data_IF_233301838391
#
_entry.id   IF_233301838391
#
_cell.length_a   1.000
_cell.length_b   1.000
_cell.length_c   1.000
_cell.angle_alpha   90.00
_cell.angle_beta   90.00
_cell.angle_gamma   90.00
#
_symmetry.space_group_name_H-M   'P 1'
#
loop_
_entity.id
_entity.type
_entity.pdbx_description
1 polymer ?
#
# COMPACT_ATOMS: atom_id res chain seq x y z
N UNK A 1 -45.47 15.30 9.96
CA UNK A 1 -44.78 13.44 10.10
C UNK A 1 -44.71 12.82 8.51
N UNK A 2 -45.98 12.33 8.23
CA UNK A 2 -46.61 11.65 6.73
C UNK A 2 -45.48 12.22 5.31
N UNK A 3 -45.32 13.17 5.60
CA UNK A 3 -44.06 13.65 4.03
C UNK A 3 -42.92 13.49 4.16
N UNK A 4 -42.25 13.50 5.35
CA UNK A 4 -40.95 13.09 5.87
C UNK A 4 -40.76 11.58 5.80
N UNK A 5 -41.59 10.79 6.49
CA UNK A 5 -41.87 9.33 5.63
C UNK A 5 -41.71 9.06 4.49
N UNK A 6 -42.38 9.73 3.77
CA UNK A 6 -42.01 9.31 2.10
C UNK A 6 -41.11 9.57 1.48
N UNK A 7 -40.63 10.96 2.24
CA UNK A 7 -39.38 11.13 1.48
C UNK A 7 -38.38 10.02 1.72
N UNK A 8 -38.14 9.64 3.01
CA UNK A 8 -37.43 8.95 3.45
C UNK A 8 -37.69 7.12 2.76
N UNK A 9 -38.98 7.22 2.32
CA UNK A 9 -39.05 5.45 1.25
C UNK A 9 -38.64 5.85 0.12
N UNK A 10 -38.77 7.27 -0.52
CA UNK A 10 -38.38 7.40 -1.85
C UNK A 10 -37.06 7.09 -1.84
N UNK A 11 -36.27 7.76 -1.02
CA UNK A 11 -34.83 8.13 -1.01
C UNK A 11 -34.22 6.32 -0.54
N UNK A 12 -34.80 5.41 0.08
CA UNK A 12 -34.29 3.98 0.75
C UNK A 12 -34.69 3.44 -1.00
N UNK A 13 -35.44 3.61 -1.80
CA UNK A 13 -35.87 2.76 -2.93
C UNK A 13 -34.88 3.13 -3.85
N UNK A 14 -34.16 4.48 -3.92
CA UNK A 14 -33.38 4.72 -4.59
C UNK A 14 -32.01 4.13 -4.62
N UNK A 15 -31.37 4.26 -2.96
CA UNK A 15 -30.12 3.71 -2.76
C UNK A 15 -30.61 1.89 -2.86
N UNK A 16 -31.74 1.54 -2.67
CA UNK A 16 -31.79 -0.18 -3.05
C UNK A 16 -31.29 -0.25 -4.66
N UNK A 17 -32.20 0.35 -5.72
CA UNK A 17 -32.36 0.37 -6.68
C UNK A 17 -30.65 0.30 -7.21
N UNK A 18 -30.23 1.52 -6.91
CA UNK A 18 -28.72 1.60 -7.41
C UNK A 18 -27.57 0.80 -6.69
N UNK A 19 -28.01 0.31 -5.32
CA UNK A 19 -27.08 -0.98 -5.22
C UNK A 19 -27.20 -2.23 -5.64
N UNK A 20 -28.36 -2.65 -6.16
CA UNK A 20 -28.31 -3.52 -6.86
C UNK A 20 -28.06 -3.88 -8.38
N UNK A 21 -27.88 -2.32 -8.94
CA UNK A 21 -27.30 -1.92 -10.53
C UNK A 21 -25.98 -2.02 -9.84
N UNK A 22 -25.22 -1.79 -9.23
CA UNK A 22 -24.03 -1.54 -8.52
C UNK A 22 -23.52 -3.32 -8.43
N UNK A 23 -24.31 -3.75 -7.95
CA UNK A 23 -23.57 -5.21 -7.09
C UNK A 23 -23.59 -6.00 -8.18
N UNK A 24 -25.04 -5.82 -9.38
CA UNK A 24 -24.90 -6.54 -11.01
C UNK A 24 -23.33 -6.35 -11.59
N UNK A 25 -23.04 -5.07 -11.36
CA UNK A 25 -22.16 -4.09 -11.93
C UNK A 25 -20.79 -4.96 -11.74
N UNK A 26 -20.51 -5.00 -10.98
CA UNK A 26 -19.22 -5.56 -9.97
C UNK A 26 -19.27 -7.20 -9.87
N UNK A 27 -20.51 -7.85 -10.40
CA UNK A 27 -20.42 -9.09 -9.94
C UNK A 27 -19.76 -9.72 -11.46
N UNK A 28 -20.50 -9.15 -12.53
CA UNK A 28 -20.05 -9.59 -14.24
C UNK A 28 -19.05 -9.18 -14.66
N UNK A 29 -18.39 -8.29 -13.92
CA UNK A 29 -16.82 -7.33 -13.98
C UNK A 29 -15.94 -8.46 -13.28
N UNK A 30 -16.33 -9.06 -12.51
CA UNK A 30 -15.61 -10.05 -11.39
C UNK A 30 -15.25 -11.49 -12.14
N UNK A 31 -16.88 -12.14 -12.47
CA UNK A 31 -17.17 -12.98 -13.19
C UNK A 31 -16.10 -12.93 -14.76
N UNK A 32 -15.88 -12.05 -15.33
CA UNK A 32 -15.15 -12.06 -16.47
C UNK A 32 -13.59 -11.93 -16.65
N UNK A 33 -13.25 -11.41 -15.10
CA UNK A 33 -11.42 -11.26 -14.71
C UNK A 33 -11.29 -13.09 -14.36
N UNK A 34 -12.13 -13.17 -13.47
CA UNK A 34 -11.62 -14.88 -12.92
C UNK A 34 -12.23 -16.06 -14.31
N UNK A 35 -12.79 -15.70 -15.27
CA UNK A 35 -13.07 -16.41 -16.36
C UNK A 35 -11.72 -16.06 -16.88
N UNK A 36 -11.39 -15.15 -17.26
CA UNK A 36 -8.97 -15.39 -18.15
C UNK A 36 -8.75 -15.45 -17.29
N UNK A 37 -9.13 -15.62 -16.31
CA UNK A 37 -7.68 -16.12 -15.77
C UNK A 37 -7.59 -17.99 -15.74
N UNK A 38 -9.08 -18.34 -15.29
CA UNK A 38 -9.22 -19.42 -15.66
C UNK A 38 -8.64 -20.57 -16.68
N UNK A 39 -8.37 -19.51 -17.54
CA UNK A 39 -8.44 -20.20 -19.09
C UNK A 39 -6.61 -20.22 -19.39
N UNK A 40 -5.94 -19.53 -18.64
CA UNK A 40 -4.80 -19.04 -18.57
C UNK A 40 -3.92 -20.41 -16.75
N UNK A 41 -4.82 -21.10 -16.65
CA UNK A 41 -4.19 -22.15 -15.04
C UNK A 41 -3.19 -22.90 -15.55
N UNK A 42 -2.16 -22.34 -15.07
CA UNK A 42 -0.78 -23.10 -14.92
C UNK A 42 -1.04 -23.39 -13.59
N UNK A 43 -1.39 -25.17 -13.25
CA UNK A 43 -1.33 -25.63 -11.90
C UNK A 43 -0.95 -25.42 -10.68
N UNK A 44 0.36 -23.97 -10.85
CA UNK A 44 1.38 -23.66 -9.65
C UNK A 44 1.26 -22.61 -9.21
N UNK A 45 0.56 -21.54 -9.58
CA UNK A 45 0.40 -20.00 -9.53
C UNK A 45 0.19 -19.62 -8.16
N UNK A 46 0.26 -18.78 -7.17
CA UNK A 46 0.21 -18.46 -6.00
C UNK A 46 -1.30 -17.50 -6.17
N UNK A 47 -2.12 -17.47 -5.13
CA UNK A 47 -3.35 -16.68 -5.32
C UNK A 47 -3.09 -14.86 -5.66
N UNK A 48 -1.95 -14.78 -5.03
CA UNK A 48 -1.33 -13.30 -5.23
C UNK A 48 -0.78 -13.12 -6.21
N UNK A 49 -0.66 -13.84 -7.54
CA UNK A 49 0.12 -13.89 -8.49
C UNK A 49 -0.90 -13.18 -9.39
N UNK A 50 -2.41 -13.97 -9.43
CA UNK A 50 -3.62 -13.86 -10.07
C UNK A 50 -4.07 -12.52 -9.96
N UNK A 51 -4.47 -12.17 -8.30
CA UNK A 51 -4.82 -10.81 -8.18
C UNK A 51 -3.58 -9.64 -8.78
N UNK A 52 -2.51 -10.25 -8.33
CA UNK A 52 -1.53 -9.14 -9.47
C UNK A 52 -1.80 -8.50 -10.58
N UNK A 53 -1.83 -9.82 -11.41
CA UNK A 53 -2.05 -10.06 -12.49
C UNK A 53 -3.04 -8.80 -13.14
N UNK A 54 -4.11 -9.16 -12.70
CA UNK A 54 -5.56 -8.34 -12.85
C UNK A 54 -5.81 -6.77 -11.64
N UNK A 55 -4.56 -6.12 -11.09
CA UNK A 55 -4.37 -5.19 -10.64
C UNK A 55 -5.26 -3.95 -11.36
N UNK A 56 -4.67 -3.80 -12.85
CA UNK A 56 -5.17 -2.81 -13.61
C UNK A 56 -6.49 -3.00 -13.95
N UNK A 57 -7.33 -4.20 -14.09
CA UNK A 57 -8.77 -4.30 -14.05
C UNK A 57 -9.37 -4.06 -13.06
N UNK A 58 -8.78 -3.98 -12.14
CA UNK A 58 -9.54 -4.09 -10.61
C UNK A 58 -9.67 -2.02 -10.52
N UNK A 59 -8.27 -1.55 -10.52
CA UNK A 59 -8.31 -0.51 -11.10
C UNK A 59 -9.24 0.37 -11.97
N UNK A 60 -9.48 -0.14 -13.08
CA UNK A 60 -10.29 0.54 -14.08
C UNK A 60 -11.50 0.15 -13.00
N UNK A 61 -12.05 -1.09 -12.91
CA UNK A 61 -13.52 -1.41 -12.00
C UNK A 61 -13.65 -0.23 -11.22
N UNK A 62 -12.78 -0.43 -10.13
CA UNK A 62 -12.81 0.61 -9.08
C UNK A 62 -13.35 2.57 -9.99
N UNK A 63 -12.41 2.70 -10.60
CA UNK A 63 -12.89 4.15 -11.44
C UNK A 63 -14.24 4.29 -12.27
N UNK A 64 -15.02 2.85 -12.74
CA UNK A 64 -16.25 2.98 -13.33
C UNK A 64 -17.04 2.73 -11.92
N UNK A 65 -16.88 2.23 -11.12
CA UNK A 65 -18.25 1.91 -9.96
C UNK A 65 -17.85 3.37 -8.92
N UNK A 66 -17.01 4.29 -9.13
CA UNK A 66 -17.07 4.71 -7.64
C UNK A 66 -17.97 6.42 -7.43
N UNK A 67 -18.20 6.75 -9.12
CA UNK A 67 -19.30 7.92 -9.77
C UNK A 67 -20.69 7.23 -8.46
N UNK A 68 -21.16 6.04 -8.69
CA UNK A 68 -21.94 4.99 -8.36
C UNK A 68 -22.08 5.07 -6.71
N UNK A 69 -20.89 4.70 -6.49
CA UNK A 69 -21.21 4.80 -5.03
C UNK A 69 -21.15 5.95 -4.35
N UNK A 70 -20.49 6.96 -4.66
CA UNK A 70 -20.70 8.61 -4.49
C UNK A 70 -22.19 8.95 -4.34
N UNK A 71 -22.99 8.51 -5.50
CA UNK A 71 -24.40 9.02 -5.16
C UNK A 71 -24.93 7.96 -4.24
N UNK A 72 -25.18 7.04 -4.48
CA UNK A 72 -25.49 5.82 -2.90
C UNK A 72 -25.02 6.59 -1.34
N UNK A 73 -23.59 7.33 -1.21
CA UNK A 73 -23.97 7.66 -0.24
C UNK A 73 -24.08 8.86 0.05
N UNK A 74 -24.49 9.66 -1.06
CA UNK A 74 -25.26 11.15 -0.86
C UNK A 74 -26.51 10.54 -0.51
N UNK A 75 -27.23 9.66 -1.24
CA UNK A 75 -28.61 9.46 -0.88
C UNK A 75 -29.05 8.61 0.48
N UNK A 76 -27.95 8.46 0.95
CA UNK A 76 -27.71 7.79 2.32
C UNK A 76 -27.64 9.28 3.57
N UNK A 77 -26.83 10.34 3.27
CA UNK A 77 -26.75 11.22 4.40
C UNK A 77 -28.03 12.12 3.96
N UNK A 78 -28.89 12.25 3.05
CA UNK A 78 -30.23 12.89 2.81
C UNK A 78 -31.86 11.77 3.75
N UNK A 79 -31.29 10.59 4.26
CA UNK A 79 -32.66 9.99 5.17
C UNK A 79 -32.32 10.83 6.06
N UNK A 80 -33.50 11.07 6.84
CA UNK A 80 -33.76 11.10 8.29
C UNK A 80 -34.06 10.30 9.23
N UNK A 81 -32.89 9.85 10.00
CA UNK A 81 -32.84 9.33 10.81
C UNK A 81 -34.21 9.23 11.94
N UNK A 82 -34.59 10.39 12.54
CA UNK A 82 -36.13 10.40 13.50
C UNK A 82 -37.17 10.08 12.69
N UNK A 83 -37.34 9.80 11.11
CA UNK A 83 -38.45 8.87 10.34
C UNK A 83 -38.68 7.45 10.33
N UNK A 84 -37.24 7.25 10.90
CA UNK A 84 -37.37 5.61 11.05
C UNK A 84 -38.22 5.25 12.62
N UNK A 85 -39.26 4.45 12.50
CA UNK A 85 -40.02 4.13 13.73
C UNK A 85 -39.04 2.99 14.30
N UNK A 86 -37.88 2.00 13.97
CA UNK A 86 -37.08 0.80 14.06
C UNK A 86 -35.83 1.50 14.74
N UNK A 87 -35.45 1.42 16.51
CA UNK A 87 -33.85 1.58 16.41
C UNK A 87 -33.10 1.30 15.85
N UNK A 88 -32.77 0.03 15.69
CA UNK A 88 -32.46 -0.75 15.10
C UNK A 88 -31.40 -0.19 13.50
N UNK A 89 -32.68 -0.25 12.81
CA UNK A 89 -32.70 0.71 11.79
C UNK A 89 -31.91 2.21 12.00
N UNK A 90 -32.22 2.75 12.73
CA UNK A 90 -32.26 4.01 13.08
C UNK A 90 -30.46 3.78 13.25
N UNK A 91 -30.90 3.39 14.18
CA UNK A 91 -28.90 3.00 14.63
C UNK A 91 -27.98 2.95 13.34
N UNK A 92 -28.59 1.50 12.39
CA UNK A 92 -27.40 1.13 11.20
C UNK A 92 -27.97 2.37 10.05
N UNK A 93 -28.52 3.00 9.79
CA UNK A 93 -28.89 4.26 9.12
C UNK A 93 -27.56 5.30 9.73
N UNK A 94 -27.53 5.41 10.77
CA UNK A 94 -26.28 6.88 11.29
C UNK A 94 -24.95 5.94 11.11
N UNK A 95 -24.88 5.32 10.94
CA UNK A 95 -23.29 3.87 10.83
C UNK A 95 -23.16 4.22 9.56
N UNK A 96 -24.18 4.36 8.73
CA UNK A 96 -24.21 4.55 7.27
C UNK A 96 -23.77 6.00 7.04
N UNK A 97 -23.92 6.89 7.52
CA UNK A 97 -23.88 8.41 7.00
C UNK A 97 -22.49 8.14 7.34
N UNK A 98 -21.79 7.76 8.92
CA UNK A 98 -20.95 7.95 9.37
C UNK A 98 -19.91 7.48 7.93
N UNK A 99 -20.13 6.36 7.48
CA UNK A 99 -19.20 5.90 6.78
C UNK A 99 -19.28 6.40 5.49
N UNK A 100 -20.02 7.08 5.21
CA UNK A 100 -20.49 7.93 3.83
C UNK A 100 -19.79 9.48 4.10
N UNK A 101 -19.61 9.88 4.87
CA UNK A 101 -18.69 11.40 5.40
C UNK A 101 -17.37 11.15 4.95
N UNK A 102 -16.87 9.70 5.71
CA UNK A 102 -15.35 9.77 5.37
C UNK A 102 -14.94 9.24 4.38
N UNK A 103 -16.13 8.89 2.94
CA UNK A 103 -15.95 7.86 1.40
C UNK A 103 -15.06 8.66 1.47
N UNK A 104 -15.51 10.07 0.67
CA UNK A 104 -14.17 10.96 -0.21
C UNK A 104 -12.54 10.13 0.19
N UNK A 105 -12.92 10.49 1.28
CA UNK A 105 -11.05 10.56 1.52
C UNK A 105 -10.71 9.64 1.21
N UNK A 106 -11.63 8.35 1.79
CA UNK A 106 -10.49 6.80 1.44
C UNK A 106 -11.29 6.30 -0.18
N UNK A 107 -11.70 6.99 -0.80
CA UNK A 107 -11.87 7.03 -2.32
C UNK A 107 -10.75 7.41 -2.90
N UNK A 108 -10.06 8.59 -2.22
CA UNK A 108 -8.91 8.75 -3.16
C UNK A 108 -7.58 8.07 -2.54
N UNK A 109 -7.54 7.70 -1.24
CA UNK A 109 -6.66 6.45 -0.86
C UNK A 109 -6.63 5.08 -1.38
N UNK A 110 -7.95 4.60 -2.02
CA UNK A 110 -8.27 3.74 -2.69
C UNK A 110 -7.42 3.68 -4.31
N UNK A 111 -7.93 5.00 -5.06
CA UNK A 111 -6.97 5.48 -5.98
C UNK A 111 -5.64 5.44 -6.07
N UNK A 112 -5.00 6.10 -5.10
CA UNK A 112 -3.98 6.41 -5.17
C UNK A 112 -3.03 4.89 -4.55
N UNK A 113 -3.41 4.04 -4.04
CA UNK A 113 -3.00 3.04 -3.71
C UNK A 113 -3.32 1.64 -5.08
N UNK A 114 -4.71 2.26 -5.40
CA UNK A 114 -4.63 0.55 -7.02
C UNK A 114 -3.76 1.33 -8.22
N UNK A 115 -3.57 2.71 -8.10
CA UNK A 115 -2.16 3.39 -8.92
C UNK A 115 -0.76 3.18 -8.64
N UNK A 116 -0.57 2.67 -7.69
CA UNK A 116 1.09 2.71 -7.59
C UNK A 116 1.53 1.04 -7.11
N UNK A 117 0.12 0.22 -6.56
CA UNK A 117 0.42 -0.92 -6.65
C UNK A 117 0.53 -1.83 -7.36
N UNK A 118 0.37 -2.01 -8.70
CA UNK A 118 0.73 -2.21 -9.96
C UNK A 118 2.32 -2.18 -9.44
N UNK A 119 3.03 -1.32 -9.40
CA UNK A 119 4.16 -0.69 -9.97
C UNK A 119 5.20 -1.54 -8.41
N UNK A 120 4.84 -1.59 -7.07
CA UNK A 120 5.33 -2.16 -5.80
C UNK A 120 5.30 -3.71 -6.06
N UNK A 121 4.20 -4.24 -6.76
CA UNK A 121 4.45 -5.97 -6.75
C UNK A 121 4.99 -6.19 -8.10
N UNK A 122 5.20 -5.29 -9.04
CA UNK A 122 6.20 -5.80 -10.50
C UNK A 122 5.03 -6.68 -11.30
N UNK A 123 3.69 -5.65 -11.27
CA UNK A 123 2.79 -6.61 -12.37
C UNK A 123 2.85 -5.59 -13.74
N UNK A 124 3.48 -4.66 -13.72
CA UNK A 124 3.90 -3.91 -15.21
C UNK A 124 5.40 -4.06 -15.92
N UNK A 125 6.00 -4.44 -14.34
CA UNK A 125 7.33 -4.92 -14.87
C UNK A 125 7.81 -5.03 -13.27
N UNK A 126 9.05 -5.79 -13.47
CA UNK A 126 10.01 -6.28 -12.30
C UNK A 126 10.52 -4.88 -11.67
N UNK A 127 9.71 -5.13 -10.38
CA UNK A 127 10.38 -4.39 -9.22
C UNK A 127 11.35 -5.25 -7.92
N UNK A 128 12.35 -4.29 -8.38
CA UNK A 128 13.20 -4.86 -7.20
C UNK A 128 13.46 -3.64 -6.16
N UNK A 129 13.61 -4.20 -4.73
CA UNK A 129 13.55 -3.50 -3.17
C UNK A 129 14.89 -3.76 -2.80
N UNK A 130 15.29 -3.17 -1.65
CA UNK A 130 16.35 -3.05 -0.86
C UNK A 130 15.90 -3.80 0.39
N UNK A 131 16.30 -4.95 0.68
CA UNK A 131 15.68 -5.46 2.00
C UNK A 131 16.76 -5.20 3.00
N UNK A 132 16.60 -4.30 4.09
CA UNK A 132 17.56 -4.09 5.44
C UNK A 132 16.44 -5.20 6.19
N UNK A 133 17.76 -5.58 6.81
CA UNK A 133 17.81 -6.57 8.21
C UNK A 133 18.19 -5.66 9.74
N UNK A 134 16.97 -5.10 10.33
CA UNK A 134 17.36 -4.15 11.16
C UNK A 134 17.00 -5.27 12.58
N UNK A 135 18.21 -5.40 13.40
CA UNK A 135 18.11 -6.07 15.15
C UNK A 135 17.62 -4.64 15.64
N UNK A 136 16.42 -5.18 16.67
CA UNK A 136 16.11 -3.95 17.78
C UNK A 136 16.82 -4.40 18.59
N UNK A 137 17.56 -5.69 19.12
CA UNK A 137 18.04 -5.65 20.75
C UNK A 137 18.99 -4.90 21.01
N UNK A 138 19.85 -4.55 19.41
CA UNK A 138 21.14 -3.08 19.70
C UNK A 138 20.27 -1.83 19.36
N UNK A 139 20.19 -1.10 20.50
CA UNK A 139 19.82 0.29 20.59
C UNK A 139 20.53 1.49 19.70
N UNK A 140 20.65 1.97 18.21
CA UNK A 140 20.91 2.79 17.96
C UNK A 140 20.02 3.96 17.35
N UNK A 141 20.69 5.09 17.23
CA UNK A 141 20.12 6.29 16.87
C UNK A 141 18.92 6.07 15.43
N UNK A 142 19.20 4.98 14.51
CA UNK A 142 18.79 4.89 13.47
C UNK A 142 17.36 3.92 13.24
N UNK A 143 17.26 3.31 14.97
CA UNK A 143 16.41 2.22 15.61
C UNK A 143 16.91 0.76 15.87
N UNK A 144 18.10 0.71 15.56
CA UNK A 144 18.71 -0.70 15.56
C UNK A 144 19.75 -0.91 14.45
N UNK A 145 20.64 -2.04 14.86
CA UNK A 145 21.74 -2.52 14.16
C UNK A 145 21.62 -3.30 12.53
N UNK A 146 21.73 -2.57 12.03
CA UNK A 146 21.82 -3.31 10.58
C UNK A 146 22.43 -4.79 10.09
N UNK A 147 22.31 -5.36 10.16
CA UNK A 147 22.85 -6.94 9.97
C UNK A 147 22.97 -7.61 9.12
N UNK A 148 22.03 -7.43 8.25
CA UNK A 148 22.46 -7.75 6.53
C UNK A 148 21.37 -6.81 5.73
N UNK A 149 21.95 -6.81 4.60
CA UNK A 149 21.18 -6.23 3.17
C UNK A 149 21.16 -7.01 2.12
N UNK A 150 20.09 -6.84 1.42
CA UNK A 150 19.98 -8.00 0.10
C UNK A 150 18.99 -7.06 -0.59
N UNK A 151 18.49 -7.83 -1.95
CA UNK A 151 17.54 -7.53 -3.19
C UNK A 151 16.76 -8.70 -2.90
N UNK A 152 15.47 -8.05 -3.35
CA UNK A 152 14.07 -8.89 -3.38
C UNK A 152 13.86 -8.29 -4.62
N UNK A 153 13.24 -9.22 -5.88
CA UNK A 153 12.91 -9.07 -6.76
C UNK A 153 11.34 -9.61 -6.61
N UNK A 154 10.44 -8.78 -6.96
CA UNK A 154 9.50 -9.05 -7.46
C UNK A 154 8.55 -9.06 -8.84
N UNK A 155 7.74 -9.92 -9.67
CA UNK A 155 7.47 -10.25 -10.81
C UNK A 155 6.02 -10.79 -11.16
N UNK A 156 4.88 -9.92 -11.18
CA UNK A 156 3.51 -10.42 -11.03
C UNK A 156 3.37 -11.05 -9.60
N UNK A 157 3.27 -10.16 -8.68
CA UNK A 157 3.33 -10.84 -7.34
C UNK A 157 4.55 -11.32 -6.40
N UNK A 158 4.90 -12.31 -7.46
CA UNK A 158 5.76 -13.48 -7.15
C UNK A 158 7.06 -12.76 -7.06
N UNK A 159 7.97 -13.56 -6.06
CA UNK A 159 8.87 -13.79 -6.17
C UNK A 159 10.21 -14.13 -6.92
N UNK A 160 10.56 -13.26 -7.71
CA UNK A 160 11.72 -13.65 -9.06
C UNK A 160 13.21 -14.24 -8.23
N UNK A 161 13.00 -15.33 -8.33
CA UNK A 161 14.67 -15.83 -7.79
C UNK A 161 14.81 -15.94 -6.25
N UNK A 162 15.56 -16.38 -5.94
CA UNK A 162 16.09 -16.50 -4.30
C UNK A 162 16.45 -15.22 -3.93
N UNK A 163 16.27 -15.13 -2.54
CA UNK A 163 16.78 -13.76 -1.48
C UNK A 163 18.36 -13.53 -1.37
N UNK A 164 18.90 -13.31 -1.61
CA UNK A 164 20.41 -13.04 -1.49
C UNK A 164 20.80 -11.94 -0.78
N UNK A 165 21.42 -12.47 0.58
CA UNK A 165 21.68 -11.39 1.70
C UNK A 165 22.92 -11.29 2.01
N UNK A 166 23.17 -10.20 1.93
CA UNK A 166 24.91 -10.58 2.54
C UNK A 166 24.90 -9.74 4.07
N UNK A 167 25.83 -10.16 4.50
CA UNK A 167 26.17 -9.71 6.14
C UNK A 167 26.64 -8.21 5.86
N UNK A 168 25.91 -7.41 6.70
CA UNK A 168 26.74 -5.97 6.55
C UNK A 168 28.06 -6.27 7.29
N UNK A 169 28.39 -6.61 7.86
CA UNK A 169 30.21 -6.92 7.98
C UNK A 169 30.63 -6.93 6.76
N UNK A 170 30.56 -7.82 5.77
CA UNK A 170 31.17 -7.89 4.51
C UNK A 170 31.32 -7.04 3.85
N UNK A 171 29.59 -6.18 3.85
CA UNK A 171 29.52 -5.06 2.59
C UNK A 171 30.76 -3.85 3.11
N UNK A 172 31.11 -3.62 4.57
CA UNK A 172 31.70 -2.35 5.27
C UNK A 172 32.80 -2.87 4.60
N UNK A 173 33.20 -4.48 5.04
CA UNK A 173 35.08 -4.54 4.23
C UNK A 173 34.87 -4.32 2.96
N UNK A 174 33.97 -4.64 1.78
CA UNK A 174 34.28 -4.04 0.75
C UNK A 174 34.15 -3.05 0.90
N UNK A 175 33.62 -2.35 1.18
CA UNK A 175 33.27 -0.42 1.33
C UNK A 175 34.76 0.20 1.37
N UNK A 176 35.84 -0.37 2.85
CA UNK A 176 36.99 0.09 3.34
C UNK A 176 37.93 0.05 2.17
N UNK A 177 38.08 -0.91 1.05
CA UNK A 177 38.85 -0.69 0.07
C UNK A 177 38.38 0.59 -1.00
N UNK A 178 36.72 0.69 -1.25
CA UNK A 178 36.42 1.61 -1.99
C UNK A 178 36.52 3.40 -1.14
N UNK A 179 36.48 2.93 0.30
CA UNK A 179 36.61 4.75 1.09
C UNK A 179 38.28 5.53 1.09
N UNK A 180 39.09 4.51 0.94
CA UNK A 180 40.43 4.89 0.19
C UNK A 180 40.44 5.38 -0.89
N UNK A 181 39.89 5.51 -1.52
CA UNK A 181 40.00 6.54 -2.87
C UNK A 181 38.67 7.43 -2.99
N UNK A 182 37.52 7.62 -2.35
CA UNK A 182 36.65 8.63 -1.92
C UNK A 182 36.89 9.88 -1.03
N UNK A 183 37.03 10.95 -1.54
CA UNK A 183 36.91 12.27 -0.70
C UNK A 183 35.68 12.25 -0.34
N UNK A 184 35.15 12.62 0.52
CA UNK A 184 33.80 12.78 1.16
C UNK A 184 33.79 14.51 1.23
N UNK A 185 33.04 15.31 0.46
CA UNK A 185 32.90 16.58 0.75
C UNK A 185 32.25 17.51 2.03
N UNK A 186 33.24 17.86 2.85
CA UNK A 186 33.06 18.75 4.13
C UNK A 186 32.01 18.83 4.56
N UNK A 187 30.90 19.36 3.32
CA UNK A 187 29.93 20.03 3.61
C UNK A 187 28.59 19.22 3.99
N UNK A 188 28.86 17.80 3.77
CA UNK A 188 27.79 17.05 3.86
C UNK A 188 26.77 17.00 5.47
N UNK A 189 25.65 17.82 5.63
CA UNK A 189 25.29 18.29 6.71
C UNK A 189 24.92 16.92 7.71
N UNK A 190 25.83 17.16 8.58
CA UNK A 190 25.58 16.14 9.72
C UNK A 190 26.90 15.47 10.08
N UNK A 191 27.81 15.17 9.27
CA UNK A 191 28.95 14.59 8.74
C UNK A 191 30.30 15.16 10.43
N UNK A 192 30.18 16.64 10.61
CA UNK A 192 30.88 17.39 10.95
C UNK A 192 30.53 17.27 12.51
N UNK A 193 29.36 16.78 12.68
CA UNK A 193 29.19 16.53 14.27
C UNK A 193 29.64 15.32 14.89
N UNK A 194 29.93 14.37 14.20
CA UNK A 194 30.59 13.11 14.44
C UNK A 194 32.12 12.92 14.81
N UNK A 195 32.54 13.43 14.93
CA UNK A 195 34.40 13.61 15.43
C UNK A 195 34.67 12.77 14.29
N UNK A 196 34.86 12.40 12.99
CA UNK A 196 35.74 11.93 12.34
C UNK A 196 35.23 10.17 12.15
N UNK A 197 34.46 10.12 13.23
CA UNK A 197 33.37 8.69 13.06
C UNK A 197 32.81 8.31 11.73
N UNK A 198 33.23 7.15 11.55
CA UNK A 198 32.48 6.92 10.23
C UNK A 198 31.20 6.68 9.85
N UNK A 199 30.27 6.24 8.94
CA UNK A 199 29.33 6.18 8.53
C UNK A 199 29.33 5.04 7.35
N UNK A 200 29.57 3.80 7.71
CA UNK A 200 28.83 2.92 6.51
C UNK A 200 27.63 2.43 7.45
N UNK A 201 26.57 2.49 7.10
CA UNK A 201 25.18 2.16 7.54
C UNK A 201 24.79 2.42 9.72
N UNK A 202 25.16 3.29 9.89
CA UNK A 202 25.50 3.37 10.96
C UNK A 202 25.30 2.23 12.48
N UNK A 203 26.64 1.50 11.65
CA UNK A 203 26.66 -0.02 12.63
C UNK A 203 27.72 0.30 13.13
N UNK A 204 28.74 1.01 13.48
CA UNK A 204 29.75 1.73 14.38
C UNK A 204 30.19 -0.12 15.03
N UNK A 205 30.32 -1.01 14.98
CA UNK A 205 30.38 -2.34 15.42
C UNK A 205 32.09 -2.42 15.53
N UNK A 206 32.81 -1.95 16.50
CA UNK A 206 34.32 -2.16 17.23
C UNK A 206 35.61 -1.82 15.98
N UNK A 207 35.50 -1.79 14.75
CA UNK A 207 36.77 -1.44 14.31
C UNK A 207 36.44 0.13 13.48
N UNK A 208 37.01 0.66 14.01
CA UNK A 208 37.07 2.81 13.66
C UNK A 208 37.68 2.48 12.12
N UNK A 209 36.68 2.72 11.08
CA UNK A 209 36.89 3.02 9.46
C UNK A 209 37.39 4.54 9.82
N UNK A 210 38.50 4.70 9.94
CA UNK A 210 38.92 6.01 9.77
C UNK A 210 38.70 6.91 8.43
N UNK A 211 37.37 7.67 8.05
CA UNK A 211 37.30 8.45 6.88
C UNK A 211 38.44 9.95 7.06
N UNK A 212 39.24 9.87 5.97
CA UNK A 212 40.47 11.03 6.44
C UNK A 212 39.59 12.02 5.49
N UNK A 213 39.00 13.14 6.38
CA UNK A 213 38.81 14.29 5.18
C UNK A 213 40.59 15.01 5.05
N UNK A 214 40.06 15.35 3.84
CA UNK A 214 41.17 16.25 3.17
C UNK A 214 40.80 17.66 3.33
N UNK A 215 41.20 18.42 4.46
CA UNK A 215 41.48 19.90 4.21
C UNK A 215 41.53 20.85 3.61
#
# INVERSE_FOLDING_TARGET
>A
FTRGYYENLQITKEIIKQGDALNQTISDRIKDIIRSDSINQDNNKSSISSIARHLPEYADLYTQIEPDLIKIFDNVKRVNPDFIPLDSYKSSVIKAQAIADIFPEVSLKIKDSLRHLPSLIGSNSETTFLLLLQSTSEMRSSGGLITALGQVTLANGELKGEIELEDSWNIEHHMEALIDSYTIPLNTAGYSNFGGQKFLMGNGCGDEVHVRFQD
#
